data_IF_745606542137
#
_entry.id   IF_745606542137
#
_cell.length_a   1.000
_cell.length_b   1.000
_cell.length_c   1.000
_cell.angle_alpha   90.00
_cell.angle_beta   90.00
_cell.angle_gamma   90.00
#
_symmetry.space_group_name_H-M   'P 1'
#
loop_
_entity.id
_entity.type
_entity.pdbx_description
1 polymer ?
#
# COMPACT_ATOMS: atom_id res chain seq x y z
N UNK A 1 44.24 -10.75 -19.41
CA UNK A 1 43.95 -9.43 -18.92
C UNK A 1 42.70 -9.54 -17.96
N UNK A 2 43.13 -9.09 -16.93
CA UNK A 2 41.71 -9.47 -16.21
C UNK A 2 40.93 -7.77 -16.19
N UNK A 3 39.34 -7.94 -16.69
CA UNK A 3 38.69 -7.27 -16.90
C UNK A 3 38.63 -6.66 -15.18
N UNK A 4 37.86 -4.97 -15.22
CA UNK A 4 38.03 -4.05 -14.30
C UNK A 4 36.48 -4.69 -13.50
N UNK A 5 35.86 -4.46 -11.98
CA UNK A 5 34.59 -4.41 -11.50
C UNK A 5 33.76 -4.00 -12.43
N UNK A 6 34.03 -2.98 -12.76
CA UNK A 6 32.60 -2.08 -13.41
C UNK A 6 32.29 -3.03 -15.05
N UNK A 7 33.66 -3.03 -15.61
CA UNK A 7 33.13 -4.18 -16.84
C UNK A 7 32.26 -5.15 -16.59
N UNK A 8 32.50 -5.81 -15.64
CA UNK A 8 31.89 -7.24 -15.34
C UNK A 8 30.30 -6.83 -14.96
N UNK A 9 30.30 -5.69 -14.22
CA UNK A 9 28.92 -4.80 -13.80
C UNK A 9 27.98 -4.64 -14.71
N UNK A 10 28.97 -4.04 -15.71
CA UNK A 10 28.17 -3.19 -17.02
C UNK A 10 27.61 -4.48 -17.91
N UNK A 11 28.41 -5.81 -18.48
CA UNK A 11 28.35 -6.99 -18.65
C UNK A 11 26.91 -7.17 -18.25
N UNK A 12 26.88 -7.81 -16.55
CA UNK A 12 25.76 -8.53 -15.95
C UNK A 12 24.50 -7.94 -16.52
N UNK A 13 24.60 -6.42 -16.15
CA UNK A 13 23.77 -5.40 -16.46
C UNK A 13 22.94 -5.95 -17.84
N UNK A 14 23.47 -6.04 -18.50
CA UNK A 14 23.11 -6.01 -19.90
C UNK A 14 22.62 -7.69 -20.32
N UNK A 15 22.69 -8.52 -19.43
CA UNK A 15 22.22 -9.80 -19.68
C UNK A 15 20.97 -10.42 -19.59
N UNK A 16 20.19 -10.33 -20.40
CA UNK A 16 18.31 -10.42 -20.45
C UNK A 16 17.90 -11.53 -19.40
N UNK A 17 18.80 -12.81 -19.07
CA UNK A 17 17.68 -13.79 -18.52
C UNK A 17 18.92 -13.70 -17.00
N UNK A 18 18.05 -14.08 -16.15
CA UNK A 18 18.23 -14.90 -15.14
C UNK A 18 19.33 -16.08 -15.08
N UNK A 19 18.98 -16.98 -16.09
CA UNK A 19 19.48 -17.84 -15.87
C UNK A 19 20.88 -17.97 -16.57
N UNK A 20 21.48 -16.91 -17.15
CA UNK A 20 22.94 -16.58 -17.97
C UNK A 20 23.82 -15.72 -17.05
N UNK A 21 22.99 -14.96 -15.93
CA UNK A 21 23.25 -14.54 -14.90
C UNK A 21 23.85 -15.52 -14.08
N UNK A 22 22.98 -16.43 -13.83
CA UNK A 22 23.30 -17.72 -12.97
C UNK A 22 24.63 -18.53 -13.87
N UNK A 23 24.73 -18.47 -15.14
CA UNK A 23 26.43 -19.53 -15.80
C UNK A 23 27.10 -18.32 -15.60
N UNK A 24 27.11 -16.93 -15.45
CA UNK A 24 28.27 -16.25 -15.25
C UNK A 24 28.78 -16.74 -14.15
N UNK A 25 28.45 -16.94 -12.86
CA UNK A 25 28.55 -17.22 -12.08
C UNK A 25 29.59 -18.79 -11.75
N UNK A 26 29.84 -19.07 -13.29
CA UNK A 26 30.76 -20.54 -12.98
C UNK A 26 31.85 -19.94 -13.76
N UNK A 27 32.03 -18.53 -14.37
CA UNK A 27 33.16 -18.65 -15.76
C UNK A 27 34.18 -18.00 -14.75
N UNK A 28 34.07 -17.02 -13.89
CA UNK A 28 35.33 -16.38 -13.18
C UNK A 28 34.83 -16.00 -11.85
N UNK A 29 35.82 -15.83 -10.89
CA UNK A 29 35.51 -14.81 -9.40
C UNK A 29 35.12 -13.42 -9.42
N UNK A 30 35.55 -12.64 -10.83
CA UNK A 30 34.95 -11.43 -11.06
C UNK A 30 33.58 -11.38 -11.44
N UNK A 31 33.33 -12.43 -12.41
CA UNK A 31 31.74 -12.60 -12.79
C UNK A 31 30.49 -12.78 -11.51
N UNK A 32 31.17 -13.98 -10.56
CA UNK A 32 30.68 -14.43 -9.34
C UNK A 32 30.09 -13.59 -8.57
N UNK A 33 30.58 -12.79 -8.14
CA UNK A 33 30.81 -11.54 -7.12
C UNK A 33 29.54 -10.32 -7.80
N UNK A 34 29.91 -10.48 -8.91
CA UNK A 34 28.68 -9.44 -9.21
C UNK A 34 27.87 -9.97 -9.82
N UNK A 35 27.60 -11.17 -10.55
CA UNK A 35 26.23 -12.17 -10.91
C UNK A 35 25.32 -12.52 -10.30
N UNK A 36 26.26 -12.77 -8.91
CA UNK A 36 25.56 -13.48 -7.92
C UNK A 36 24.75 -12.35 -7.09
N UNK A 37 25.35 -11.06 -6.91
CA UNK A 37 24.32 -9.63 -6.33
C UNK A 37 23.63 -9.62 -7.11
N UNK A 38 23.86 -9.39 -8.48
CA UNK A 38 22.37 -9.62 -9.53
C UNK A 38 21.19 -10.50 -9.37
N UNK A 39 21.43 -11.56 -9.25
CA UNK A 39 20.71 -12.52 -8.78
C UNK A 39 19.98 -12.42 -7.56
N UNK A 40 20.50 -12.15 -6.60
CA UNK A 40 19.92 -11.90 -5.25
C UNK A 40 19.75 -10.95 -4.45
N UNK A 41 19.94 -9.40 -5.11
CA UNK A 41 19.76 -8.51 -4.73
C UNK A 41 18.14 -7.90 -4.69
N UNK A 42 17.38 -8.37 -5.49
CA UNK A 42 15.71 -8.44 -5.44
C UNK A 42 15.23 -9.81 -5.88
N UNK A 43 14.68 -10.37 -4.72
CA UNK A 43 13.42 -11.71 -4.81
C UNK A 43 12.67 -11.76 -4.73
N UNK A 44 11.52 -12.09 -5.67
CA UNK A 44 10.02 -12.20 -5.78
C UNK A 44 10.22 -13.58 -5.52
N UNK A 45 9.12 -13.99 -4.97
CA UNK A 45 9.02 -15.32 -4.74
C UNK A 45 6.80 -15.71 -4.38
N UNK A 46 6.48 -16.27 -5.48
CA UNK A 46 5.16 -16.92 -5.72
C UNK A 46 4.61 -18.06 -5.10
N UNK A 47 5.62 -18.82 -5.22
CA UNK A 47 5.07 -20.73 -5.29
C UNK A 47 5.68 -20.78 -4.17
N UNK A 48 5.08 -21.96 -3.03
CA UNK A 48 5.48 -22.20 -1.65
C UNK A 48 6.60 -22.83 -1.77
N UNK A 49 6.60 -24.07 -2.83
CA UNK A 49 8.08 -24.64 -2.85
C UNK A 49 9.17 -24.14 -2.89
N UNK A 50 8.90 -23.32 -4.22
CA UNK A 50 9.93 -22.41 -4.81
C UNK A 50 10.77 -21.51 -3.33
N UNK A 51 9.94 -20.80 -2.65
CA UNK A 51 9.97 -19.84 -1.91
C UNK A 51 10.74 -20.21 -0.85
N UNK A 52 9.70 -22.00 -0.12
CA UNK A 52 10.77 -22.68 0.63
C UNK A 52 12.24 -23.01 0.36
N UNK A 53 12.74 -23.56 -0.64
CA UNK A 53 14.02 -23.95 -1.19
C UNK A 53 14.62 -22.33 -1.31
N UNK A 54 14.47 -21.68 -1.51
CA UNK A 54 14.89 -19.95 -1.90
C UNK A 54 15.27 -19.52 -0.53
N UNK A 55 14.43 -19.84 0.71
CA UNK A 55 14.30 -19.71 2.21
C UNK A 55 15.33 -20.48 2.56
N UNK A 56 15.48 -21.69 2.08
CA UNK A 56 16.42 -22.74 3.35
C UNK A 56 18.11 -22.64 2.70
N UNK A 57 17.96 -22.12 1.35
CA UNK A 57 19.36 -21.34 0.54
C UNK A 57 19.77 -20.30 1.45
N UNK A 58 18.62 -19.38 2.01
CA UNK A 58 19.16 -18.23 2.12
C UNK A 58 19.87 -18.31 3.39
N UNK A 59 19.04 -19.45 4.38
CA UNK A 59 18.95 -20.19 6.10
C UNK A 59 20.52 -20.38 5.81
N UNK A 60 20.84 -21.17 5.42
CA UNK A 60 21.55 -22.26 4.68
C UNK A 60 23.21 -20.98 4.38
N UNK A 61 23.32 -19.81 3.58
CA UNK A 61 24.12 -19.72 3.06
C UNK A 61 23.87 -17.61 3.25
N UNK A 62 24.74 -17.81 4.16
CA UNK A 62 24.66 -15.96 4.79
C UNK A 62 25.45 -15.38 4.04
N UNK A 63 26.21 -15.87 3.24
CA UNK A 63 27.36 -14.91 2.30
C UNK A 63 25.52 -14.77 0.61
N UNK A 64 25.08 -15.46 0.71
CA UNK A 64 23.90 -15.11 -0.15
C UNK A 64 22.87 -14.26 0.31
N UNK A 65 22.30 -14.29 1.26
CA UNK A 65 21.10 -13.60 2.39
C UNK A 65 21.95 -11.61 2.79
N UNK A 66 23.10 -12.00 2.44
CA UNK A 66 23.63 -10.60 2.84
C UNK A 66 23.77 -9.62 1.68
N UNK A 67 23.27 -10.41 0.69
CA UNK A 67 23.13 -9.86 -1.07
C UNK A 67 21.78 -9.21 -1.18
N UNK A 68 20.44 -10.03 -0.41
CA UNK A 68 19.37 -9.42 -0.43
C UNK A 68 18.96 -8.19 -0.25
N UNK A 69 18.39 -7.09 -0.86
CA UNK A 69 18.17 -5.84 -0.40
C UNK A 69 16.56 -5.64 -0.45
N UNK A 70 15.38 -6.81 -1.89
CA UNK A 70 14.46 -6.40 -1.38
C UNK A 70 14.20 -7.74 -1.42
N UNK A 71 12.72 -8.12 -0.56
CA UNK A 71 12.34 -9.63 -0.83
C UNK A 71 10.34 -9.39 -0.92
N UNK A 72 10.25 -10.39 -1.74
CA UNK A 72 8.69 -10.02 -1.88
C UNK A 72 8.65 -11.69 -1.54
N UNK A 73 7.05 -11.85 -0.75
CA UNK A 73 6.89 -12.79 -1.16
C UNK A 73 5.53 -12.92 -1.03
N UNK A 74 4.88 -13.37 -1.54
CA UNK A 74 2.94 -13.48 -2.39
C UNK A 74 3.28 -15.01 -2.64
N UNK A 75 1.95 -15.18 -1.61
CA UNK A 75 0.76 -16.67 -1.19
C UNK A 75 -0.18 -15.93 -1.65
N UNK A 76 -0.23 -16.43 -3.17
CA UNK A 76 -1.72 -16.75 -3.93
C UNK A 76 -2.62 -17.95 -3.66
N UNK A 77 -3.78 -17.91 -4.02
CA UNK A 77 -4.10 -19.37 -4.24
C UNK A 77 -4.41 -19.70 -5.52
N UNK A 78 -3.89 -20.92 -6.07
CA UNK A 78 -3.82 -21.47 -7.21
C UNK A 78 -4.72 -21.42 -8.10
N UNK A 79 -4.20 -20.26 -9.16
CA UNK A 79 -5.15 -19.39 -9.88
C UNK A 79 -6.65 -20.03 -10.47
N UNK A 80 -7.55 -20.49 -9.46
CA UNK A 80 -9.04 -20.85 -10.72
C UNK A 80 -9.13 -20.20 -11.58
N UNK A 81 -8.60 -19.50 -12.09
CA UNK A 81 -8.97 -18.99 -13.61
C UNK A 81 -8.21 -19.37 -14.83
N UNK A 82 -7.44 -20.67 -14.89
CA UNK A 82 -7.90 -21.67 -16.19
C UNK A 82 -9.32 -21.70 -16.35
N UNK A 83 -9.91 -20.83 -17.04
CA UNK A 83 -10.94 -21.08 -17.77
C UNK A 83 -10.78 -22.16 -19.07
N UNK A 84 -10.77 -23.52 -18.61
CA UNK A 84 -11.66 -24.62 -19.22
C UNK A 84 -12.85 -24.90 -18.88
N UNK A 85 -13.84 -24.33 -19.58
CA UNK A 85 -15.75 -24.61 -19.77
C UNK A 85 -15.97 -25.82 -20.02
N UNK A 86 -14.93 -26.81 -19.37
CA UNK A 86 -14.89 -28.58 -20.09
C UNK A 86 -16.15 -29.06 -18.88
N UNK A 87 -16.72 -28.66 -18.45
CA UNK A 87 -17.76 -29.53 -17.68
C UNK A 87 -17.19 -31.18 -17.06
N UNK A 88 -16.80 -31.65 -16.48
CA UNK A 88 -17.11 -32.95 -16.13
C UNK A 88 -17.11 -33.11 -14.30
N UNK A 89 -17.66 -33.40 -13.92
CA UNK A 89 -18.73 -33.06 -12.76
C UNK A 89 -17.38 -33.95 -11.92
N UNK A 90 -16.51 -33.86 -11.33
CA UNK A 90 -15.46 -35.01 -10.10
C UNK A 90 -15.44 -34.36 -9.12
N UNK A 91 -16.10 -33.99 -8.26
CA UNK A 91 -16.34 -33.65 -7.15
C UNK A 91 -14.82 -34.06 -6.29
N UNK A 92 -14.16 -33.28 -5.22
CA UNK A 92 -13.74 -33.93 -3.89
C UNK A 92 -12.56 -34.52 -4.32
N UNK A 93 -11.50 -34.09 -4.71
CA UNK A 93 -9.83 -33.84 -4.15
C UNK A 93 -9.70 -32.82 -3.79
N UNK A 94 -9.95 -31.94 -2.90
CA UNK A 94 -9.00 -31.02 -1.97
C UNK A 94 -7.87 -32.04 -1.74
N UNK A 95 -6.40 -31.45 -2.57
CA UNK A 95 -5.33 -31.07 -2.26
C UNK A 95 -5.13 -30.58 -1.20
N UNK A 96 -4.12 -31.07 0.13
CA UNK A 96 -4.07 -30.71 1.16
C UNK A 96 -2.65 -29.16 0.55
N UNK A 97 -3.42 -28.34 0.55
CA UNK A 97 -2.31 -27.43 0.53
C UNK A 97 -1.53 -27.54 1.54
N UNK A 98 -0.31 -27.51 0.73
CA UNK A 98 1.22 -27.80 1.45
C UNK A 98 1.74 -25.98 2.32
N UNK A 99 1.40 -26.75 3.63
CA UNK A 99 1.78 -25.46 4.28
C UNK A 99 3.15 -24.75 4.32
N UNK A 100 3.37 -23.87 4.42
CA UNK A 100 4.34 -22.99 3.86
C UNK A 100 5.29 -23.13 5.11
N UNK A 101 6.25 -23.64 5.13
CA UNK A 101 8.11 -23.31 5.58
C UNK A 101 8.45 -22.17 6.27
N UNK A 102 7.21 -21.53 6.88
CA UNK A 102 7.83 -19.90 7.87
C UNK A 102 9.27 -20.17 8.74
N UNK A 103 9.17 -21.52 9.38
CA UNK A 103 10.48 -21.95 10.08
C UNK A 103 12.16 -21.62 9.05
N UNK A 104 11.63 -21.88 7.88
CA UNK A 104 12.96 -21.34 6.53
C UNK A 104 12.59 -19.68 6.43
N UNK A 105 11.60 -19.61 6.33
CA UNK A 105 11.23 -17.70 6.12
C UNK A 105 12.09 -17.31 7.63
N UNK A 106 11.07 -17.33 8.66
CA UNK A 106 12.30 -16.45 9.44
C UNK A 106 13.74 -16.74 9.52
N UNK A 107 14.29 -17.81 9.40
CA UNK A 107 16.14 -18.25 9.57
C UNK A 107 16.45 -17.19 8.04
N UNK A 108 15.81 -17.57 7.54
CA UNK A 108 16.33 -16.52 6.18
C UNK A 108 16.42 -15.00 6.43
N UNK A 109 15.63 -14.47 6.78
CA UNK A 109 15.38 -13.07 7.13
C UNK A 109 16.17 -12.92 8.49
N UNK A 110 16.22 -13.65 9.31
CA UNK A 110 17.38 -13.72 10.04
C UNK A 110 18.54 -13.11 9.59
N UNK A 111 19.05 -13.96 8.36
CA UNK A 111 20.23 -14.03 8.01
C UNK A 111 20.41 -12.66 6.91
N UNK A 112 19.18 -11.77 6.05
CA UNK A 112 19.16 -10.74 5.26
C UNK A 112 19.46 -9.22 6.17
N UNK A 113 20.36 -9.44 6.78
CA UNK A 113 20.49 -8.26 7.47
C UNK A 113 20.72 -6.97 7.02
N UNK A 114 21.02 -6.87 5.51
CA UNK A 114 20.98 -5.79 4.42
C UNK A 114 19.72 -5.62 3.56
N UNK A 115 18.19 -5.79 4.40
CA UNK A 115 17.04 -6.14 3.47
C UNK A 115 16.93 -4.93 3.98
N UNK A 116 16.38 -3.79 2.70
CA UNK A 116 15.73 -2.53 2.80
C UNK A 116 14.30 -2.28 2.38
N UNK A 117 13.43 -3.13 1.70
CA UNK A 117 12.33 -3.57 1.29
C UNK A 117 12.52 -4.83 1.56
N UNK A 118 10.71 -5.10 2.01
CA UNK A 118 10.22 -6.43 2.73
C UNK A 118 8.63 -6.15 2.52
N UNK A 119 8.12 -6.86 1.42
CA UNK A 119 6.46 -7.59 1.11
C UNK A 119 5.93 -8.59 1.24
N UNK A 120 5.21 -8.72 2.23
CA UNK A 120 4.41 -9.79 2.64
C UNK A 120 3.50 -10.29 2.22
N UNK A 121 2.18 -10.68 1.14
CA UNK A 121 1.12 -11.23 1.35
C UNK A 121 0.85 -12.24 1.35
N UNK A 122 -0.75 -12.32 2.01
CA UNK A 122 -1.02 -13.99 2.52
C UNK A 122 -2.80 -14.07 2.32
N UNK A 123 -2.83 -14.32 1.50
CA UNK A 123 -4.20 -14.51 0.52
C UNK A 123 -4.42 -15.80 0.07
N UNK A 124 -4.59 -16.50 1.05
CA UNK A 124 -4.76 -18.15 1.02
C UNK A 124 -5.38 -18.83 2.21
N UNK A 125 -6.15 -17.75 2.78
CA UNK A 125 -7.01 -18.02 4.24
C UNK A 125 -6.27 -18.66 5.33
N UNK A 126 -4.79 -18.59 4.78
CA UNK A 126 -3.79 -19.05 5.94
C UNK A 126 -4.10 -18.43 7.22
N UNK A 127 -3.95 -18.70 8.40
CA UNK A 127 -2.99 -17.68 9.61
C UNK A 127 -2.28 -16.41 8.98
N UNK A 128 -2.72 -15.96 9.03
CA UNK A 128 -1.91 -14.79 9.02
C UNK A 128 -1.15 -14.00 10.74
N UNK A 129 -1.27 -15.04 11.73
CA UNK A 129 -0.46 -15.09 13.34
C UNK A 129 0.75 -15.50 12.87
N UNK A 130 1.16 -15.55 11.96
CA UNK A 130 2.97 -15.64 11.46
C UNK A 130 4.26 -14.47 11.76
N UNK A 131 3.48 -13.18 12.15
CA UNK A 131 4.49 -12.23 12.98
C UNK A 131 5.98 -12.20 13.67
N UNK A 132 5.73 -13.62 14.09
CA UNK A 132 6.80 -14.17 14.13
C UNK A 132 8.37 -14.46 13.78
N UNK A 133 8.23 -14.72 12.52
CA UNK A 133 9.23 -14.55 11.93
C UNK A 133 10.20 -13.35 11.48
N UNK A 134 9.86 -12.07 12.14
CA UNK A 134 10.52 -10.74 12.31
C UNK A 134 11.29 -10.91 13.61
N UNK A 135 11.23 -11.65 14.70
CA UNK A 135 11.39 -11.43 16.06
C UNK A 135 12.77 -10.78 16.04
N UNK A 136 13.71 -12.13 15.17
CA UNK A 136 15.19 -12.10 15.64
C UNK A 136 15.89 -11.10 14.29
N UNK A 137 15.29 -10.46 13.27
CA UNK A 137 15.76 -9.73 12.41
C UNK A 137 16.28 -8.69 13.36
N UNK A 138 17.21 -8.33 12.04
CA UNK A 138 18.27 -6.82 12.59
C UNK A 138 18.53 -5.66 11.27
N UNK A 139 17.68 -6.14 10.47
CA UNK A 139 17.98 -4.62 8.96
C UNK A 139 16.97 -4.32 9.50
N UNK A 140 16.98 -2.89 9.05
CA UNK A 140 16.59 -1.60 8.98
C UNK A 140 15.72 -1.14 7.26
N UNK A 141 14.37 -1.24 7.59
CA UNK A 141 13.17 -1.45 6.21
C UNK A 141 13.25 -0.20 6.09
N UNK A 142 13.27 0.40 4.55
CA UNK A 142 12.68 1.81 4.00
C UNK A 142 11.21 1.17 4.31
N UNK A 143 11.45 0.35 3.46
CA UNK A 143 9.52 -0.03 2.96
C UNK A 143 9.17 -1.12 3.72
N UNK A 144 7.94 -1.28 4.00
CA UNK A 144 7.46 -2.34 4.41
C UNK A 144 5.86 -2.73 4.19
N UNK A 145 5.64 -3.65 3.60
CA UNK A 145 3.95 -3.66 3.06
C UNK A 145 4.06 -5.21 3.67
N UNK A 146 3.03 -5.30 4.43
CA UNK A 146 2.42 -7.14 4.76
C UNK A 146 0.36 -6.77 5.53
N UNK A 147 0.56 -8.00 4.90
CA UNK A 147 -0.80 -8.96 5.50
C UNK A 147 -0.69 -9.30 7.00
N UNK A 148 0.24 -8.80 7.72
CA UNK A 148 0.20 -9.94 8.89
C UNK A 148 -0.56 -9.25 9.54
N UNK A 149 -1.20 -10.23 10.62
CA UNK A 149 -1.83 -9.85 12.18
C UNK A 149 -0.85 -8.36 12.87
N UNK A 150 -1.82 -7.45 13.28
CA UNK A 150 -1.42 -6.59 14.19
C UNK A 150 -1.14 -7.28 15.62
N UNK A 151 -0.21 -7.77 15.93
CA UNK A 151 0.34 -8.30 17.37
C UNK A 151 1.53 -7.76 17.93
N UNK A 152 2.07 -8.44 19.19
CA UNK A 152 2.90 -7.91 19.91
C UNK A 152 4.38 -7.51 18.98
N UNK A 153 4.37 -8.83 18.33
CA UNK A 153 5.85 -9.50 17.49
C UNK A 153 5.93 -8.51 16.34
N UNK A 154 4.61 -7.85 15.53
CA UNK A 154 5.27 -7.00 14.44
C UNK A 154 4.96 -5.70 15.40
N UNK A 155 4.59 -5.44 16.40
CA UNK A 155 4.74 -3.67 17.09
C UNK A 155 6.05 -3.89 17.61
N UNK A 156 6.24 -5.03 18.39
CA UNK A 156 7.91 -4.65 18.70
C UNK A 156 9.01 -4.65 17.58
N UNK A 157 8.82 -5.33 16.57
CA UNK A 157 9.66 -5.14 15.51
C UNK A 157 10.00 -3.51 14.48
N UNK A 158 8.45 -3.20 14.84
CA UNK A 158 8.33 -1.76 13.86
C UNK A 158 8.71 -0.64 15.19
N UNK A 159 8.57 -1.20 16.13
CA UNK A 159 9.51 -0.28 17.40
C UNK A 159 10.89 -0.19 17.13
N UNK A 160 12.03 -0.93 16.84
CA UNK A 160 13.09 -1.41 16.18
C UNK A 160 13.37 -0.35 14.89
N UNK A 161 12.68 -0.21 14.20
CA UNK A 161 12.95 0.28 12.71
C UNK A 161 12.69 2.06 12.62
N UNK A 162 14.02 2.26 12.70
CA UNK A 162 14.23 3.93 12.38
C UNK A 162 14.71 4.50 11.56
N UNK A 163 14.62 3.29 10.37
CA UNK A 163 14.75 4.02 8.53
C UNK A 163 13.50 4.10 7.74
N UNK A 164 12.03 3.31 8.24
CA UNK A 164 11.15 3.12 8.11
C UNK A 164 10.45 4.56 7.55
N UNK A 165 10.27 4.87 5.94
CA UNK A 165 9.55 5.54 5.54
C UNK A 165 8.05 5.43 4.92
N UNK A 166 7.89 4.38 4.41
CA UNK A 166 6.20 3.68 3.91
C UNK A 166 6.29 2.21 4.43
N UNK A 167 4.91 1.96 5.08
CA UNK A 167 4.29 1.24 5.78
C UNK A 167 2.82 1.02 5.51
N UNK A 168 2.47 -0.20 4.80
CA UNK A 168 1.30 -0.74 4.14
C UNK A 168 0.95 -1.85 5.57
N UNK A 169 0.46 -2.20 5.73
CA UNK A 169 -0.80 -2.47 6.96
C UNK A 169 -2.33 -2.94 6.43
N UNK A 170 -2.61 -4.46 6.22
CA UNK A 170 -4.13 -4.85 6.02
C UNK A 170 -5.06 -5.36 7.20
N UNK A 171 -3.96 -5.56 8.56
CA UNK A 171 -4.85 -6.23 9.74
C UNK A 171 -4.90 -5.56 10.91
N UNK A 172 -5.05 -3.93 11.25
CA UNK A 172 -4.98 -3.11 12.59
C UNK A 172 -6.41 -3.74 13.70
N UNK A 173 -5.40 -4.11 14.77
CA UNK A 173 -6.90 -4.53 15.73
C UNK A 173 -6.56 -3.68 16.94
N UNK A 174 -7.85 -3.07 16.83
CA UNK A 174 -8.00 -1.91 17.89
C UNK A 174 -7.84 -2.66 19.69
N UNK A 175 -6.97 -2.11 20.49
CA UNK A 175 -6.61 -2.11 21.88
C UNK A 175 -8.53 -2.83 22.75
N UNK A 176 -9.19 -2.21 22.19
CA UNK A 176 -10.26 -2.72 22.91
C UNK A 176 -11.24 -2.84 22.60
N UNK A 177 -10.86 -3.55 21.68
CA UNK A 177 -12.12 -5.33 20.88
C UNK A 177 -11.28 -6.69 21.81
N UNK A 178 -10.33 -6.43 22.62
CA UNK A 178 -9.47 -7.34 23.14
C UNK A 178 -10.81 -7.56 24.74
N UNK A 179 -11.59 -6.57 25.06
CA UNK A 179 -11.86 -6.15 26.11
C UNK A 179 -13.12 -7.01 26.45
N UNK A 180 -13.95 -7.51 25.03
CA UNK A 180 -15.21 -8.22 25.58
C UNK A 180 -15.15 -9.46 25.21
N UNK A 181 -13.71 -10.04 25.15
CA UNK A 181 -13.89 -11.89 25.67
C UNK A 181 -13.84 -11.83 27.02
N UNK A 182 -15.14 -12.89 27.75
CA UNK A 182 -15.42 -12.95 29.30
C UNK A 182 -14.71 -13.76 29.88
N UNK A 183 -13.43 -14.18 29.80
CA UNK A 183 -12.26 -15.01 30.53
C UNK A 183 -11.21 -13.86 31.54
N UNK A 184 -11.27 -14.32 32.49
CA UNK A 184 -10.74 -13.82 34.00
C UNK A 184 -9.27 -13.63 33.95
N UNK A 185 -8.24 -13.69 32.42
CA UNK A 185 -7.05 -13.22 32.60
C UNK A 185 -7.11 -11.72 32.51
N UNK A 186 -5.80 -11.26 33.19
CA UNK A 186 -5.05 -9.77 33.25
C UNK A 186 -5.31 -9.28 32.16
N UNK A 187 -5.24 -8.11 31.79
CA UNK A 187 -5.53 -7.48 31.17
C UNK A 187 -4.07 -7.11 30.16
N UNK A 188 -4.31 -7.77 28.66
CA UNK A 188 -2.56 -7.78 28.17
C UNK A 188 -2.59 -6.37 27.89
N UNK A 189 -1.09 -6.38 28.11
CA UNK A 189 -0.56 -5.05 27.79
C UNK A 189 -1.48 -4.49 26.44
N UNK A 190 -1.32 -2.77 26.20
CA UNK A 190 -2.04 -2.38 24.57
C UNK A 190 -1.17 -2.67 23.88
N UNK A 191 -1.53 -2.96 22.68
CA UNK A 191 -0.74 -3.11 21.16
C UNK A 191 -0.68 -1.73 20.55
N UNK A 192 0.48 -1.16 21.35
CA UNK A 192 0.83 0.51 20.97
C UNK A 192 2.18 0.46 20.60
N UNK A 193 2.26 1.26 19.52
CA UNK A 193 4.03 1.34 19.35
C UNK A 193 4.28 2.84 20.05
N UNK A 194 6.00 2.81 20.30
CA UNK A 194 6.24 3.76 20.94
C UNK A 194 6.08 5.17 20.29
N UNK A 195 6.00 6.30 20.98
CA UNK A 195 5.67 7.71 20.00
C UNK A 195 7.09 8.41 19.26
N UNK A 196 7.98 7.55 19.75
CA UNK A 196 9.28 7.59 18.99
C UNK A 196 9.47 6.43 17.88
N UNK A 197 8.86 5.67 17.48
CA UNK A 197 9.13 4.53 16.67
C UNK A 197 8.95 5.16 15.67
N UNK A 198 9.88 4.56 14.78
CA UNK A 198 9.61 4.68 12.79
C UNK A 198 9.40 6.38 12.76
N UNK A 199 10.80 7.36 12.98
CA UNK A 199 10.42 8.48 13.12
C UNK A 199 10.66 9.32 11.76
N UNK A 200 10.75 8.61 11.00
CA UNK A 200 11.27 8.34 9.24
C UNK A 200 8.88 8.45 8.30
N UNK A 201 8.51 7.85 9.42
CA UNK A 201 6.81 7.31 8.41
C UNK A 201 6.77 8.45 7.96
N UNK A 202 6.91 8.78 6.65
CA UNK A 202 6.23 9.32 5.96
C UNK A 202 4.92 9.22 4.62
N UNK A 203 5.07 7.83 4.45
CA UNK A 203 3.96 7.03 3.45
C UNK A 203 3.06 6.35 4.27
N UNK A 204 1.92 6.19 4.71
CA UNK A 204 1.06 5.52 5.37
C UNK A 204 0.08 5.06 4.82
N UNK A 205 -0.26 3.53 4.26
CA UNK A 205 -1.37 2.77 3.64
C UNK A 205 -1.91 1.44 4.90
N UNK A 206 -3.15 1.82 4.95
CA UNK A 206 -3.56 1.03 6.15
C UNK A 206 -5.33 0.74 5.87
N UNK A 207 -6.07 -0.44 6.24
CA UNK A 207 -7.50 -0.93 6.11
C UNK A 207 -8.04 -0.01 7.11
N UNK A 208 -7.51 0.22 7.89
CA UNK A 208 -8.71 0.66 8.70
C UNK A 208 -8.53 2.17 9.64
N UNK A 209 -9.12 3.53 10.04
CA UNK A 209 -8.55 4.61 10.23
C UNK A 209 -8.02 4.60 11.65
N UNK A 210 -8.39 3.26 12.42
CA UNK A 210 -8.24 3.02 14.00
C UNK A 210 -6.55 3.41 13.71
N UNK A 211 -5.76 2.48 12.61
CA UNK A 211 -4.69 2.48 12.14
C UNK A 211 -3.99 3.72 12.40
N UNK A 212 -4.22 4.63 11.27
CA UNK A 212 -3.79 5.71 10.72
C UNK A 212 -3.82 6.67 12.28
N UNK A 213 -5.39 6.32 13.47
CA UNK A 213 -5.06 7.57 14.51
C UNK A 213 -4.26 7.18 15.58
N UNK A 214 -3.89 5.96 15.13
CA UNK A 214 -2.82 5.35 16.56
C UNK A 214 -1.35 6.13 15.80
N UNK A 215 -1.02 6.08 14.30
CA UNK A 215 0.20 6.15 13.72
C UNK A 215 0.52 7.66 13.36
N UNK A 216 -0.06 8.33 12.83
CA UNK A 216 -0.24 9.50 12.75
C UNK A 216 0.56 10.51 13.38
N UNK A 217 -0.35 10.80 14.53
CA UNK A 217 0.24 11.88 15.29
C UNK A 217 1.61 11.78 15.67
N UNK A 218 2.02 13.01 15.68
CA UNK A 218 3.43 13.20 15.96
C UNK A 218 4.76 12.58 15.11
N UNK A 219 4.27 12.05 13.77
CA UNK A 219 5.11 11.16 13.18
C UNK A 219 4.87 12.49 11.65
N UNK A 220 5.89 12.32 10.55
CA UNK A 220 6.43 13.14 9.87
C UNK A 220 5.10 12.75 8.41
N UNK A 221 3.95 12.32 8.50
CA UNK A 221 3.32 11.82 7.80
C UNK A 221 2.56 12.95 6.57
N UNK A 222 2.88 12.33 5.39
CA UNK A 222 2.76 13.13 3.79
C UNK A 222 2.10 12.61 3.30
N UNK A 223 1.58 11.16 3.64
CA UNK A 223 0.60 10.77 2.25
C UNK A 223 0.02 9.46 2.98
N UNK A 224 -1.28 9.55 3.35
CA UNK A 224 -2.05 8.74 4.08
C UNK A 224 -3.07 8.06 3.06
N UNK A 225 -3.31 6.46 3.24
CA UNK A 225 -4.48 5.67 2.44
C UNK A 225 -5.36 5.36 3.34
N UNK A 226 -6.22 5.46 3.70
CA UNK A 226 -7.14 4.48 4.75
C UNK A 226 -8.24 4.14 4.25
N UNK A 227 -9.50 3.50 5.28
CA UNK A 227 -10.80 3.44 5.18
C UNK A 227 -11.70 3.46 6.22
N UNK A 228 -12.51 4.13 6.32
CA UNK A 228 -13.69 4.07 7.36
C UNK A 228 -13.95 2.67 7.72
N UNK A 229 -13.96 2.30 9.49
CA UNK A 229 -14.61 1.14 9.84
C UNK A 229 -15.84 0.97 9.82
N UNK A 230 -16.89 1.70 10.53
CA UNK A 230 -17.87 1.99 10.67
C UNK A 230 -18.26 1.93 9.32
N UNK A 231 -19.86 1.63 9.71
CA UNK A 231 -21.01 1.82 8.22
C UNK A 231 -22.12 2.79 8.92
N UNK A 232 -22.50 2.43 10.12
CA UNK A 232 -23.18 3.04 10.40
C UNK A 232 -23.14 5.18 10.39
N UNK A 233 -23.52 5.42 9.85
CA UNK A 233 -23.62 7.16 9.37
C UNK A 233 -22.91 8.14 10.87
N UNK A 234 -24.15 7.80 11.85
CA UNK A 234 -23.75 8.77 13.08
C UNK A 234 -22.06 8.29 13.69
N UNK A 235 -21.57 6.85 13.78
CA UNK A 235 -20.66 6.18 14.06
C UNK A 235 -19.29 6.63 13.32
N UNK A 236 -19.82 6.84 11.66
CA UNK A 236 -18.78 7.13 11.29
C UNK A 236 -18.29 8.50 10.65
N UNK A 237 -19.81 9.73 11.24
CA UNK A 237 -19.19 10.74 11.78
C UNK A 237 -18.30 11.13 12.45
N UNK A 238 -18.10 10.36 14.06
CA UNK A 238 -17.47 10.09 15.12
C UNK A 238 -16.15 9.83 14.78
N UNK A 239 -16.30 8.44 14.04
CA UNK A 239 -14.66 8.00 13.38
C UNK A 239 -14.23 9.45 12.48
N UNK A 240 -14.68 10.34 11.26
CA UNK A 240 -14.33 11.31 11.03
C UNK A 240 -13.66 12.03 11.82
N UNK A 241 -14.19 12.58 12.62
CA UNK A 241 -13.79 13.76 13.44
C UNK A 241 -12.67 13.54 14.26
N UNK A 242 -12.44 11.98 14.66
CA UNK A 242 -11.32 11.91 15.61
C UNK A 242 -10.36 11.13 14.70
N UNK A 243 -10.46 10.77 13.22
CA UNK A 243 -9.57 10.79 12.19
C UNK A 243 -8.83 12.25 11.59
N UNK A 244 -9.30 13.16 11.33
CA UNK A 244 -9.07 14.04 10.98
C UNK A 244 -8.53 15.20 12.10
N UNK A 245 -8.96 14.79 13.36
CA UNK A 245 -8.31 15.47 14.69
C UNK A 245 -6.65 15.04 14.73
N UNK A 246 -6.65 13.59 14.91
CA UNK A 246 -5.08 13.03 14.77
C UNK A 246 -4.30 13.07 13.42
N UNK A 247 -4.78 12.95 12.18
CA UNK A 247 -3.93 13.28 11.36
C UNK A 247 -3.40 14.70 11.10
N UNK A 248 -4.53 15.67 11.58
CA UNK A 248 -3.81 17.09 12.13
C UNK A 248 -2.80 16.81 12.94
N UNK A 249 -2.68 15.96 13.90
CA UNK A 249 -1.68 16.19 14.63
C UNK A 249 0.12 15.52 13.80
N UNK A 250 0.20 15.10 12.38
CA UNK A 250 1.17 15.06 11.93
C UNK A 250 2.26 16.18 11.91
N UNK A 251 3.62 15.72 12.17
CA UNK A 251 5.01 16.28 11.81
C UNK A 251 5.38 17.15 10.67
N UNK A 252 4.64 16.84 9.70
CA UNK A 252 4.29 17.39 8.08
C UNK A 252 3.36 17.77 7.56
N UNK A 253 3.25 18.63 7.34
CA UNK A 253 1.88 18.73 6.21
C UNK A 253 1.75 17.76 4.97
N UNK A 254 0.17 17.21 4.78
CA UNK A 254 -0.22 16.03 4.04
C UNK A 254 -0.17 17.03 2.80
N UNK A 255 -0.14 15.99 1.79
CA UNK A 255 0.40 16.11 0.79
C UNK A 255 -1.06 15.26 -0.12
N UNK A 256 -0.88 14.04 0.39
CA UNK A 256 -2.09 13.06 -0.37
C UNK A 256 -3.11 12.67 1.17
N UNK A 257 -4.09 12.52 0.86
CA UNK A 257 -5.35 12.01 1.65
C UNK A 257 -6.20 11.51 0.70
N UNK A 258 -6.09 10.00 0.86
CA UNK A 258 -7.21 9.40 0.45
C UNK A 258 -7.77 8.21 1.91
N UNK A 259 -9.07 8.42 1.62
CA UNK A 259 -10.02 7.96 2.67
C UNK A 259 -11.01 7.21 2.03
N UNK A 260 -10.96 6.07 1.81
CA UNK A 260 -11.61 5.37 0.96
C UNK A 260 -13.06 4.85 2.33
N UNK A 261 -14.39 4.53 1.77
CA UNK A 261 -15.19 4.05 1.99
C UNK A 261 -16.00 2.93 1.10
N UNK A 262 -16.90 1.88 1.80
CA UNK A 262 -17.45 0.87 1.67
C UNK A 262 -18.86 1.61 1.10
N UNK A 263 -19.28 2.56 1.61
CA UNK A 263 -20.78 3.14 1.57
C UNK A 263 -20.58 4.66 1.35
N UNK A 264 -19.78 4.43 -0.01
CA UNK A 264 -20.06 6.29 -0.14
C UNK A 264 -21.23 6.74 -0.51
N UNK A 265 -21.66 7.93 -0.18
CA UNK A 265 -23.03 8.63 -0.74
C UNK A 265 -22.58 10.27 -0.79
N UNK A 266 -22.95 10.74 -1.24
CA UNK A 266 -23.10 12.13 -1.97
C UNK A 266 -23.25 13.11 -0.65
N UNK A 267 -23.88 12.66 0.41
CA UNK A 267 -23.87 13.57 1.65
C UNK A 267 -22.73 12.98 2.11
N UNK A 268 -22.09 11.88 2.41
CA UNK A 268 -21.30 11.86 3.07
C UNK A 268 -19.91 12.66 2.40
N UNK A 269 -20.07 12.66 1.45
CA UNK A 269 -18.70 12.92 0.43
C UNK A 269 -18.85 14.61 0.98
N UNK A 270 -19.85 15.50 0.87
CA UNK A 270 -19.92 16.89 1.11
C UNK A 270 -19.49 17.17 2.35
N UNK A 271 -20.07 16.07 3.78
CA UNK A 271 -19.42 16.63 4.92
C UNK A 271 -17.87 16.08 5.04
N UNK A 272 -17.49 14.93 4.77
CA UNK A 272 -16.16 15.21 4.50
C UNK A 272 -15.20 16.27 4.15
N UNK A 273 -15.43 16.53 2.88
CA UNK A 273 -15.00 17.59 2.03
C UNK A 273 -14.84 18.83 2.50
N UNK A 274 -15.75 19.12 3.46
CA UNK A 274 -16.22 19.88 4.04
C UNK A 274 -15.30 19.57 5.48
N UNK A 275 -15.21 18.99 6.13
CA UNK A 275 -14.55 18.45 7.45
C UNK A 275 -13.37 19.07 7.01
N UNK A 276 -12.58 18.70 6.33
CA UNK A 276 -11.41 18.48 5.36
C UNK A 276 -10.54 20.06 5.42
N UNK A 277 -11.59 20.33 4.46
CA UNK A 277 -11.75 22.00 3.87
C UNK A 277 -11.63 23.06 5.58
N UNK A 278 -11.96 22.89 6.39
CA UNK A 278 -12.09 23.09 7.54
C UNK A 278 -10.86 22.93 8.62
N UNK A 279 -10.62 21.86 8.64
CA UNK A 279 -9.05 21.67 8.77
C UNK A 279 -7.79 22.12 8.53
N UNK A 280 -7.56 23.63 8.91
CA UNK A 280 -6.67 24.20 8.63
C UNK A 280 -5.03 23.94 8.14
N UNK A 281 -4.66 22.41 8.98
CA UNK A 281 -3.19 21.63 8.62
C UNK A 281 -3.25 20.76 7.46
N UNK A 282 -4.25 20.60 6.88
CA UNK A 282 -4.52 19.88 5.83
C UNK A 282 -4.37 20.42 4.70
N UNK A 283 -5.38 21.49 4.64
CA UNK A 283 -5.57 22.38 3.27
C UNK A 283 -4.44 22.94 2.73
N UNK A 284 -3.44 23.52 3.18
CA UNK A 284 -2.59 23.95 3.09
C UNK A 284 -1.14 23.49 2.02
N UNK A 285 -1.12 22.41 2.15
CA UNK A 285 0.34 21.14 1.48
C UNK A 285 -0.56 20.47 0.33
N UNK A 286 -1.95 20.00 0.68
CA UNK A 286 -2.86 18.81 -0.05
C UNK A 286 -2.62 19.04 -1.83
N UNK A 287 -1.89 18.08 -2.23
CA UNK A 287 -1.84 17.99 -3.50
C UNK A 287 -2.92 16.74 -4.12
N UNK A 288 -2.89 15.84 -3.45
CA UNK A 288 -4.08 15.00 -3.59
C UNK A 288 -4.87 14.41 -2.55
N UNK A 289 -6.25 14.38 -3.51
CA UNK A 289 -7.35 14.18 -2.25
C UNK A 289 -7.96 12.92 -3.27
N UNK A 290 -8.26 11.75 -2.65
CA UNK A 290 -8.93 10.42 -2.66
C UNK A 290 -10.25 10.58 -3.48
N UNK A 291 -11.29 9.11 -3.03
CA UNK A 291 -12.79 9.23 -3.72
C UNK A 291 -13.18 9.92 -3.05
N UNK A 292 -14.38 10.57 -3.68
CA UNK A 292 -15.47 11.41 -3.14
C UNK A 292 -16.44 10.99 -4.36
N UNK A 293 -17.50 11.74 -3.87
CA UNK A 293 -19.02 10.97 -4.62
C UNK A 293 -19.42 12.60 -5.31
N UNK A 294 -19.31 12.55 -6.40
CA UNK A 294 -19.66 13.59 -7.26
C UNK A 294 -20.95 14.30 -7.59
N UNK A 295 -21.37 15.00 -6.68
CA UNK A 295 -23.08 15.48 -6.67
C UNK A 295 -23.29 15.43 -8.37
N UNK A 296 -24.56 14.70 -8.23
CA UNK A 296 -25.63 14.62 -9.59
C UNK A 296 -26.15 16.19 -9.79
N UNK A 297 -26.76 16.80 -8.42
CA UNK A 297 -27.48 17.98 -8.77
C UNK A 297 -26.27 19.27 -8.97
N UNK A 298 -26.80 20.33 -9.62
CA UNK A 298 -26.09 21.23 -10.21
C UNK A 298 -25.63 22.01 -9.02
N UNK A 299 -26.45 22.45 -8.16
CA UNK A 299 -26.40 23.06 -6.89
C UNK A 299 -25.67 22.25 -5.47
N UNK A 300 -25.38 21.00 -5.69
CA UNK A 300 -24.88 20.92 -4.59
C UNK A 300 -23.66 20.37 -5.05
N UNK A 301 -23.41 20.12 -6.50
CA UNK A 301 -21.86 20.17 -7.36
C UNK A 301 -21.19 21.11 -7.40
N UNK A 302 -21.74 22.50 -7.78
CA UNK A 302 -21.62 23.48 -7.41
C UNK A 302 -20.60 23.98 -6.01
N UNK A 303 -21.43 23.93 -4.89
CA UNK A 303 -21.16 23.58 -3.38
C UNK A 303 -19.89 22.92 -3.15
N UNK A 304 -19.44 21.35 -4.08
CA UNK A 304 -19.00 20.66 -3.63
C UNK A 304 -17.59 21.14 -4.84
N UNK A 305 -17.52 22.22 -5.43
CA UNK A 305 -16.39 22.64 -6.39
C UNK A 305 -16.01 24.09 -5.44
N UNK A 306 -16.97 24.65 -4.89
CA UNK A 306 -17.06 26.21 -3.56
C UNK A 306 -15.90 25.63 -3.05
N UNK A 307 -16.38 24.47 -2.27
CA UNK A 307 -15.27 23.95 -0.93
C UNK A 307 -13.50 23.07 -1.61
N UNK A 308 -13.52 22.45 -2.70
CA UNK A 308 -12.08 22.59 -3.37
C UNK A 308 -11.35 23.53 -3.67
N UNK A 309 -12.75 24.31 -4.41
CA UNK A 309 -11.31 25.76 -4.42
C UNK A 309 -10.40 26.51 -3.04
N UNK A 310 -10.96 25.77 -2.49
CA UNK A 310 -9.99 26.36 -0.51
C UNK A 310 -8.68 25.56 -0.80
N UNK A 311 -8.58 24.57 -1.72
CA UNK A 311 -7.29 23.71 -1.57
C UNK A 311 -6.29 24.56 -2.94
N UNK A 312 -5.50 25.62 -2.62
CA UNK A 312 -4.51 26.02 -3.18
C UNK A 312 -3.77 25.07 -4.42
N UNK A 313 -3.37 23.97 -3.11
CA UNK A 313 -2.25 23.25 -4.11
C UNK A 313 -2.75 21.78 -4.79
N UNK A 314 -4.12 21.42 -5.07
CA UNK A 314 -4.56 20.02 -5.13
C UNK A 314 -4.03 20.70 -6.51
N UNK A 315 -4.14 19.07 -7.13
CA UNK A 315 -3.45 18.87 -8.36
C UNK A 315 -4.03 17.68 -8.69
N UNK A 316 -4.82 16.10 -7.89
CA UNK A 316 -5.25 15.40 -8.45
C UNK A 316 -6.43 15.06 -7.51
N UNK A 317 -7.42 14.99 -8.07
CA UNK A 317 -8.80 14.44 -7.27
C UNK A 317 -9.61 12.80 -7.85
N UNK A 318 -9.79 12.54 -6.98
CA UNK A 318 -11.04 11.47 -7.32
C UNK A 318 -12.31 11.28 -7.33
N UNK A 319 -13.10 10.83 -7.92
CA UNK A 319 -14.68 11.13 -8.36
C UNK A 319 -15.14 9.62 -8.78
N UNK A 320 -16.47 9.21 -7.82
CA UNK A 320 -17.01 7.81 -7.27
C UNK A 320 -18.01 8.61 -8.64
N UNK A 321 -18.64 8.29 -9.81
CA UNK A 321 -19.66 8.55 -10.38
C UNK A 321 -20.58 7.46 -10.73
N UNK A 322 -20.45 6.26 -10.52
CA UNK A 322 -21.88 5.24 -10.36
C UNK A 322 -22.73 5.39 -10.65
N UNK A 323 -23.34 6.23 -9.26
CA UNK A 323 -24.57 6.87 -9.36
C UNK A 323 -25.66 7.23 -10.21
N UNK A 324 -24.54 7.70 -11.43
CA UNK A 324 -25.28 8.31 -12.45
C UNK A 324 -25.62 8.14 -13.65
N UNK A 325 -27.15 8.65 -14.01
CA UNK A 325 -28.12 7.82 -14.96
C UNK A 325 -28.02 8.79 -16.11
N UNK A 326 -27.81 8.66 -17.16
CA UNK A 326 -26.31 7.59 -17.65
C UNK A 326 -25.19 8.03 -16.84
N UNK A 327 -24.07 7.13 -16.46
CA UNK A 327 -23.28 7.23 -16.09
C UNK A 327 -22.57 7.78 -17.17
N UNK A 328 -21.24 8.91 -16.50
CA UNK A 328 -20.70 9.53 -17.79
C UNK A 328 -19.41 8.85 -18.41
N UNK A 329 -19.82 7.62 -18.63
CA UNK A 329 -18.53 6.38 -19.33
C UNK A 329 -17.74 6.60 -20.67
N UNK A 330 -18.06 7.99 -21.55
CA UNK A 330 -17.80 8.41 -22.72
C UNK A 330 -16.12 9.45 -22.30
N UNK A 331 -15.39 8.89 -22.84
CA UNK A 331 -13.94 10.14 -22.99
C UNK A 331 -14.53 11.34 -23.63
N UNK A 332 -15.35 11.71 -24.28
CA UNK A 332 -15.96 13.15 -24.08
C UNK A 332 -16.95 13.44 -22.73
N UNK A 333 -17.70 12.43 -22.18
CA UNK A 333 -18.41 13.15 -20.81
C UNK A 333 -17.38 13.15 -19.66
N UNK A 334 -16.01 13.13 -19.83
CA UNK A 334 -15.05 12.78 -18.58
C UNK A 334 -14.34 13.68 -19.19
N UNK A 335 -14.34 13.88 -20.35
CA UNK A 335 -13.48 15.56 -20.48
C UNK A 335 -14.34 16.76 -20.49
N UNK A 336 -15.58 16.53 -20.56
CA UNK A 336 -16.37 17.90 -20.36
C UNK A 336 -16.33 17.97 -18.79
N UNK A 337 -16.42 17.03 -17.74
CA UNK A 337 -16.62 17.21 -16.67
C UNK A 337 -15.45 17.70 -15.64
N UNK A 338 -14.37 17.23 -16.40
CA UNK A 338 -12.99 17.41 -15.88
C UNK A 338 -12.82 19.36 -16.45
N UNK A 339 -13.31 19.42 -18.02
CA UNK A 339 -13.15 20.83 -17.94
C UNK A 339 -14.21 21.78 -17.01
N UNK A 340 -15.69 21.22 -16.84
CA UNK A 340 -16.37 21.92 -15.95
C UNK A 340 -15.11 22.24 -14.43
N UNK A 341 -15.31 21.19 -13.76
CA UNK A 341 -14.19 21.28 -12.71
C UNK A 341 -12.84 22.45 -12.66
N UNK A 342 -12.28 22.46 -13.63
CA UNK A 342 -11.08 22.83 -14.25
C UNK A 342 -11.44 24.90 -14.25
N UNK A 343 -13.15 24.97 -14.60
CA UNK A 343 -13.42 26.10 -14.46
C UNK A 343 -13.47 26.93 -13.04
N UNK A 344 -13.72 25.88 -11.94
CA UNK A 344 -14.09 26.21 -10.55
C UNK A 344 -12.14 26.43 -9.95
N UNK A 345 -11.89 25.03 -10.35
CA UNK A 345 -10.44 24.66 -9.81
C UNK A 345 -9.21 24.36 -10.38
N UNK A 346 -8.49 25.77 -11.42
CA UNK A 346 -7.76 25.76 -12.41
C UNK A 346 -6.48 24.64 -12.04
N UNK A 347 -6.19 24.16 -11.08
CA UNK A 347 -4.88 23.60 -10.42
C UNK A 347 -5.34 22.44 -10.19
N UNK A 348 -6.15 21.72 -10.69
CA UNK A 348 -6.38 20.25 -10.78
C UNK A 348 -6.08 19.77 -12.20
N UNK A 349 -4.87 19.17 -12.10
CA UNK A 349 -4.19 18.65 -13.52
C UNK A 349 -4.82 17.34 -13.95
N UNK A 350 -4.86 16.00 -12.85
CA UNK A 350 -5.44 14.96 -12.63
C UNK A 350 -6.85 15.06 -11.99
N UNK A 351 -7.73 14.17 -12.45
CA UNK A 351 -9.25 13.88 -12.65
C UNK A 351 -9.71 12.25 -12.53
N UNK A 352 -9.39 11.52 -11.78
CA UNK A 352 -9.63 10.18 -11.86
C UNK A 352 -11.48 9.99 -11.50
N UNK A 353 -11.69 9.27 -12.83
CA UNK A 353 -13.62 8.92 -12.33
C UNK A 353 -13.64 7.46 -12.61
N UNK A 354 -14.11 7.04 -10.94
CA UNK A 354 -14.28 5.76 -10.72
C UNK A 354 -16.04 5.19 -11.32
N UNK A 355 -16.10 4.16 -11.79
CA UNK A 355 -17.34 3.71 -12.11
C UNK A 355 -17.31 2.16 -12.18
N UNK A 356 -18.22 2.04 -11.60
CA UNK A 356 -18.28 0.28 -10.82
C UNK A 356 -16.69 -0.35 -10.83
N UNK A 357 -15.93 0.05 -10.45
CA UNK A 357 -14.28 0.12 -10.12
C UNK A 357 -13.53 0.27 -10.45
N UNK A 358 -13.72 0.32 -12.33
CA UNK A 358 -13.20 1.21 -13.30
C UNK A 358 -12.93 2.43 -13.31
N UNK A 359 -11.53 2.82 -13.32
CA UNK A 359 -11.03 3.79 -13.54
C UNK A 359 -9.96 4.24 -14.56
N UNK A 360 -11.07 5.79 -15.04
CA UNK A 360 -10.83 6.23 -15.91
C UNK A 360 -10.03 7.47 -15.96
N UNK A 361 -8.90 7.82 -16.11
CA UNK A 361 -7.59 9.42 -15.83
C UNK A 361 -7.72 9.95 -17.05
N UNK A 362 -8.68 11.47 -16.02
CA UNK A 362 -8.26 12.53 -16.97
C UNK A 362 -7.17 13.74 -16.69
N UNK A 363 -6.21 13.68 -17.71
CA UNK A 363 -5.41 15.15 -17.69
C UNK A 363 -5.42 15.82 -18.68
N UNK A 364 -5.47 17.48 -17.03
CA UNK A 364 -5.30 18.27 -17.97
C UNK A 364 -4.27 18.98 -18.79
N UNK A 365 -3.87 19.14 -19.73
CA UNK A 365 -2.17 19.52 -20.42
C UNK A 365 -2.65 20.89 -21.41
N UNK A 366 -2.14 21.94 -21.40
CA UNK A 366 -1.92 23.18 -22.10
C UNK A 366 -3.71 23.57 -21.75
N UNK A 367 -4.21 23.16 -20.97
CA UNK A 367 -5.57 23.47 -20.89
C UNK A 367 -6.79 22.57 -21.39
N UNK A 368 -5.92 21.48 -21.46
CA UNK A 368 -7.27 20.75 -22.66
C UNK A 368 -7.25 19.36 -21.85
N UNK A 369 -8.33 19.14 -21.29
CA UNK A 369 -8.69 17.53 -20.90
C UNK A 369 -8.51 16.44 -21.95
N UNK A 370 -7.84 15.45 -21.45
CA UNK A 370 -7.47 14.31 -22.47
C UNK A 370 -7.65 13.10 -21.28
N UNK A 371 -8.12 11.62 -22.00
CA UNK A 371 -7.90 10.87 -20.95
C UNK A 371 -6.79 10.07 -21.58
N UNK A 372 -6.33 9.54 -20.29
CA UNK A 372 -5.17 9.44 -20.37
C UNK A 372 -4.95 8.02 -19.77
N UNK A 373 -4.79 7.03 -20.39
CA UNK A 373 -4.46 5.84 -20.58
C UNK A 373 -3.29 4.47 -20.07
N UNK A 374 -2.21 5.44 -19.74
CA UNK A 374 -1.11 5.56 -19.35
C UNK A 374 -0.63 5.37 -17.78
N UNK A 375 -1.41 5.93 -17.37
CA UNK A 375 -1.25 6.66 -16.01
C UNK A 375 -1.90 5.74 -15.19
N UNK A 376 -1.16 4.45 -14.72
CA UNK A 376 -1.27 3.95 -13.17
C UNK A 376 -2.14 5.05 -11.86
N UNK A 377 -3.62 4.85 -11.43
CA UNK A 377 -4.17 5.42 -10.74
C UNK A 377 -3.84 4.60 -9.24
N UNK A 378 -3.27 3.55 -8.85
CA UNK A 378 -2.96 3.15 -7.80
C UNK A 378 -1.84 3.62 -6.87
N UNK A 379 -0.87 4.38 -7.83
CA UNK A 379 0.54 5.09 -7.80
C UNK A 379 0.12 6.39 -7.61
N UNK A 380 -1.13 7.68 -8.20
CA UNK A 380 -1.11 8.73 -7.83
C UNK A 380 -1.04 9.48 -6.92
N UNK A 381 -1.46 8.97 -5.75
CA UNK A 381 -1.73 9.25 -4.73
C UNK A 381 -0.21 9.43 -4.13
N UNK A 382 0.72 7.92 -4.32
CA UNK A 382 2.26 8.08 -3.96
C UNK A 382 2.98 9.44 -4.62
N UNK A 383 2.57 9.97 -5.75
CA UNK A 383 3.18 10.96 -6.62
C UNK A 383 3.93 12.60 -5.74
N UNK A 384 5.32 12.63 -5.38
CA UNK A 384 5.98 13.61 -4.25
C UNK A 384 5.83 15.27 -4.87
#
# INVERSE_FOLDING_TARGET
MELTLEAYRNIVKNVGSRADIAALCGVSPGFRQVAERALYNTLFMRNDEETGVLCRTLANSPRLAVKVDALTILLSEPDEYSGSEDEDEDEDQQIPQADMDWAAVARALENTIYLRYLNIHINNGTSTAVSWILQKCTFQLRRFHCDLDWDHRLVHFLDGQTELEDLYIQDYKDPEDFTTSTTAVPPAQPLQLDDRSIPKLSTLECTFSEAAMALVPGRPITHLKTCFSRTEMRAKQGEMRDLLSKVGLSAQPLRALDIADSSYTEQFSMQLLSAIANTRSLVSELRHLGTFVLPIDGRERLQFYGLLMRFPKIQSVEFEVSEWQPPPSSPLALRALGGELRLYNPSVLRMVFVHDFDRSVVTAVDGICRVDTEISTELLWREK
#
